data_IF_573719494979
#
_entry.id   IF_573719494979
#
_cell.length_a   1.000
_cell.length_b   1.000
_cell.length_c   1.000
_cell.angle_alpha   90.00
_cell.angle_beta   90.00
_cell.angle_gamma   90.00
#
_symmetry.space_group_name_H-M   'P 1'
#
loop_
_entity.id
_entity.type
_entity.pdbx_description
1 polymer ?
#
# COMPACT_ATOMS: atom_id res chain seq x y z
N UNK A 1 12.61 4.74 14.94
CA UNK A 1 12.69 5.21 13.18
C UNK A 1 12.00 4.25 12.36
N UNK A 2 10.91 4.81 11.61
CA UNK A 2 10.09 3.45 10.85
C UNK A 2 10.88 3.29 9.26
N UNK A 3 10.30 2.23 8.12
CA UNK A 3 11.21 2.51 6.83
C UNK A 3 10.01 2.43 6.33
N UNK A 4 9.89 3.06 5.10
CA UNK A 4 8.72 2.22 4.07
C UNK A 4 9.59 1.79 3.09
N UNK A 5 9.05 0.57 2.74
CA UNK A 5 9.77 -0.14 1.87
C UNK A 5 9.10 -0.94 0.95
N UNK A 6 9.36 -1.16 -0.93
CA UNK A 6 8.46 -1.75 -1.68
C UNK A 6 8.69 -3.03 -1.79
N UNK A 7 7.91 -3.97 -2.03
CA UNK A 7 8.06 -5.07 -2.46
C UNK A 7 7.36 -5.56 -3.89
N UNK A 8 8.45 -5.92 -4.76
CA UNK A 8 8.15 -6.58 -5.97
C UNK A 8 7.31 -7.27 -6.04
N UNK A 9 5.78 -7.32 -6.28
CA UNK A 9 4.59 -8.55 -5.98
C UNK A 9 5.33 -9.47 -7.50
N UNK A 10 5.72 -9.22 -8.54
CA UNK A 10 6.13 -10.06 -10.02
C UNK A 10 7.59 -11.04 -9.20
N UNK A 11 8.37 -10.64 -8.54
CA UNK A 11 9.14 -11.94 -7.88
C UNK A 11 8.45 -13.16 -7.52
N UNK A 12 9.22 -13.99 -7.08
CA UNK A 12 8.52 -14.95 -6.44
C UNK A 12 8.27 -15.01 -5.00
N UNK A 13 7.69 -16.03 -4.24
CA UNK A 13 6.67 -14.99 -2.93
C UNK A 13 7.73 -15.74 -1.80
N UNK A 14 9.21 -16.26 -2.27
CA UNK A 14 10.01 -16.97 -1.41
C UNK A 14 11.10 -15.93 -1.41
N UNK A 15 11.37 -14.91 -2.14
CA UNK A 15 12.48 -13.89 -2.22
C UNK A 15 11.69 -12.89 -2.16
N UNK A 16 10.70 -12.20 -2.71
CA UNK A 16 10.39 -10.82 -2.31
C UNK A 16 10.42 -10.11 -1.41
N UNK A 17 10.33 -10.62 -0.50
CA UNK A 17 10.35 -9.57 0.91
C UNK A 17 11.74 -9.96 1.73
N UNK A 18 12.63 -10.28 0.71
CA UNK A 18 14.09 -10.46 1.55
C UNK A 18 14.56 -9.33 1.58
N UNK A 19 15.35 -8.98 2.39
CA UNK A 19 16.14 -7.50 2.04
C UNK A 19 17.01 -7.28 0.63
N UNK A 20 18.10 -8.12 -0.27
CA UNK A 20 18.53 -7.83 -1.21
C UNK A 20 17.07 -7.33 -2.45
N UNK A 21 15.52 -7.38 -2.07
CA UNK A 21 15.04 -7.59 -3.39
C UNK A 21 13.89 -6.08 -2.57
N UNK A 22 14.10 -5.50 -1.23
CA UNK A 22 12.93 -4.57 -1.10
C UNK A 22 14.01 -3.33 -1.80
N UNK A 23 12.76 -2.62 -1.87
CA UNK A 23 13.61 -0.81 -2.81
C UNK A 23 12.90 0.15 -1.51
N UNK A 24 13.91 0.57 -0.81
CA UNK A 24 14.04 1.55 0.05
C UNK A 24 13.60 2.33 -0.35
N UNK A 25 12.25 3.27 -0.23
CA UNK A 25 11.73 4.15 -0.53
C UNK A 25 11.98 5.29 0.63
N UNK A 26 11.89 5.39 1.69
CA UNK A 26 12.22 6.39 2.78
C UNK A 26 12.23 6.28 4.43
N UNK A 27 12.85 7.02 4.83
CA UNK A 27 13.05 6.76 6.70
C UNK A 27 11.93 7.61 7.25
N UNK A 28 11.01 6.80 8.25
CA UNK A 28 10.11 7.80 8.92
C UNK A 28 10.90 8.33 9.69
N UNK A 29 10.14 9.84 10.28
CA UNK A 29 10.72 10.28 11.26
C UNK A 29 9.96 9.53 12.88
N UNK A 30 10.79 9.70 13.83
CA UNK A 30 10.80 8.92 15.03
C UNK A 30 9.26 9.41 15.50
N UNK A 31 8.89 8.45 16.60
CA UNK A 31 7.23 8.96 17.04
C UNK A 31 6.51 9.89 17.52
N UNK A 32 7.79 11.04 18.33
CA UNK A 32 7.18 12.35 18.27
C UNK A 32 7.43 13.67 16.86
N UNK A 33 8.08 12.95 15.87
CA UNK A 33 7.60 13.98 14.96
C UNK A 33 6.81 13.77 13.62
N UNK A 34 6.20 12.20 13.96
CA UNK A 34 5.36 11.38 12.52
C UNK A 34 3.77 12.16 12.65
N UNK A 35 3.75 13.29 12.64
CA UNK A 35 1.88 13.76 11.96
C UNK A 35 2.16 13.61 10.83
N UNK A 36 0.50 13.06 10.56
CA UNK A 36 -0.06 12.81 9.36
C UNK A 36 0.63 13.70 8.16
N UNK A 37 0.81 15.20 8.68
CA UNK A 37 1.22 15.79 7.85
C UNK A 37 2.59 15.53 7.06
N UNK A 38 3.48 15.13 7.93
CA UNK A 38 5.03 15.12 8.17
C UNK A 38 5.23 13.87 7.45
N UNK A 39 3.98 12.57 7.29
CA UNK A 39 3.86 10.91 6.94
C UNK A 39 3.65 11.32 5.20
N UNK A 40 2.56 12.49 5.06
CA UNK A 40 2.44 12.56 3.65
C UNK A 40 3.63 13.20 3.26
N UNK A 41 3.53 14.36 4.15
CA UNK A 41 4.74 15.05 2.95
C UNK A 41 5.71 13.86 2.60
N UNK A 42 6.33 12.86 3.25
CA UNK A 42 7.49 12.10 2.89
C UNK A 42 7.30 11.20 1.85
N UNK A 43 5.73 10.76 1.77
CA UNK A 43 5.31 9.86 0.99
C UNK A 43 5.01 10.62 -0.07
N UNK A 44 4.55 11.72 -0.65
CA UNK A 44 4.30 12.59 -1.95
C UNK A 44 5.21 12.11 -2.68
N UNK A 45 6.38 12.26 -2.90
CA UNK A 45 7.33 11.89 -3.71
C UNK A 45 7.24 10.18 -4.02
N UNK A 46 6.56 9.59 -3.55
CA UNK A 46 6.90 7.92 -3.98
C UNK A 46 5.45 8.20 -4.97
N UNK A 47 4.03 8.61 -4.31
CA UNK A 47 2.81 8.83 -4.55
C UNK A 47 2.63 9.52 -6.07
N UNK A 48 3.82 10.53 -6.38
CA UNK A 48 4.36 10.67 -7.65
C UNK A 48 4.64 10.45 -8.16
N UNK A 49 5.87 9.54 -8.43
CA UNK A 49 5.96 8.03 -8.94
C UNK A 49 5.20 7.38 -8.89
N UNK A 50 4.52 6.97 -8.16
CA UNK A 50 3.66 5.88 -8.60
C UNK A 50 2.35 6.14 -9.77
N UNK A 51 1.73 7.22 -9.54
CA UNK A 51 1.04 8.39 -10.19
C UNK A 51 1.77 8.41 -11.81
N UNK A 52 3.05 8.61 -12.12
CA UNK A 52 3.43 8.42 -13.20
C UNK A 52 3.80 7.57 -14.24
N UNK A 53 3.39 6.44 -13.46
CA UNK A 53 3.68 4.97 -13.67
C UNK A 53 2.06 4.28 -13.63
N UNK A 54 1.23 4.96 -13.77
CA UNK A 54 -0.06 4.83 -13.61
C UNK A 54 -0.68 3.95 -15.05
N UNK A 55 -0.23 4.62 -16.03
CA UNK A 55 -0.34 4.83 -17.54
C UNK A 55 0.67 4.65 -17.73
N UNK A 56 0.68 3.47 -18.50
CA UNK A 56 1.69 1.97 -19.33
C UNK A 56 2.83 3.42 -19.68
N UNK A 57 4.42 3.54 -19.25
CA UNK A 57 5.59 4.27 -19.65
C UNK A 57 6.66 3.79 -20.90
N UNK A 58 6.91 4.14 -21.65
CA UNK A 58 8.16 3.33 -22.18
C UNK A 58 9.50 3.64 -21.55
N UNK A 59 10.22 2.52 -21.21
CA UNK A 59 11.51 2.75 -20.65
C UNK A 59 11.91 1.60 -21.19
N UNK A 60 13.67 2.11 -21.41
CA UNK A 60 14.81 1.03 -21.31
C UNK A 60 14.98 0.30 -20.22
N UNK A 61 15.33 -1.06 -20.17
CA UNK A 61 16.00 -2.30 -19.00
C UNK A 61 16.97 -2.76 -19.87
N UNK A 62 18.20 -3.48 -18.51
CA UNK A 62 19.18 -3.88 -18.87
C UNK A 62 18.79 -5.14 -19.71
N UNK A 63 17.56 -5.77 -20.16
CA UNK A 63 17.00 -7.00 -21.31
C UNK A 63 16.72 -5.93 -22.63
N UNK A 64 16.35 -5.03 -22.15
CA UNK A 64 15.79 -4.39 -23.67
C UNK A 64 16.06 -3.13 -23.72
N UNK A 65 17.05 -2.56 -24.12
CA UNK A 65 17.55 -1.50 -24.59
C UNK A 65 16.83 -0.36 -25.39
N UNK A 66 15.93 -0.92 -26.48
CA UNK A 66 15.50 -0.19 -27.17
C UNK A 66 14.16 0.16 -26.59
N UNK A 67 13.38 -0.14 -24.95
CA UNK A 67 12.47 0.41 -24.47
C UNK A 67 11.29 -1.37 -24.24
N UNK A 68 10.54 -1.15 -23.18
CA UNK A 68 9.94 -1.74 -23.00
C UNK A 68 8.55 -0.52 -22.32
N UNK A 69 7.08 -0.87 -22.85
CA UNK A 69 6.10 -0.78 -21.95
C UNK A 69 5.94 -1.11 -20.26
N UNK A 70 6.24 -0.25 -19.14
CA UNK A 70 6.01 -0.70 -17.83
C UNK A 70 4.95 -0.10 -17.43
N UNK A 71 4.63 -0.61 -16.30
CA UNK A 71 3.04 0.05 -15.53
C UNK A 71 3.17 -0.33 -14.31
N UNK A 72 3.19 0.37 -13.17
CA UNK A 72 3.25 0.04 -11.83
C UNK A 72 1.64 0.51 -11.15
N UNK A 73 1.70 -0.57 -10.36
CA UNK A 73 0.09 -0.47 -9.67
C UNK A 73 0.84 -0.98 -7.85
N UNK A 74 -0.08 -0.19 -7.40
CA UNK A 74 -0.02 -0.25 -5.83
C UNK A 74 -1.01 -1.02 -5.24
N UNK A 75 -0.49 -2.14 -4.88
CA UNK A 75 -1.89 -3.48 -4.39
C UNK A 75 -1.91 -3.00 -2.41
N UNK A 76 -1.16 -3.27 -1.64
CA UNK A 76 -1.04 -3.00 -0.39
C UNK A 76 -0.73 -2.32 0.33
N UNK A 77 -0.90 -2.07 1.72
CA UNK A 77 0.19 -1.14 2.70
C UNK A 77 0.24 -2.24 3.46
N UNK A 78 1.28 -2.60 3.96
CA UNK A 78 1.90 -3.84 4.96
C UNK A 78 2.68 -2.99 6.02
N UNK A 79 1.93 -2.93 7.50
CA UNK A 79 2.80 -2.59 8.49
C UNK A 79 2.23 -3.16 9.97
N UNK A 80 1.97 -2.22 10.73
CA UNK A 80 1.52 -2.49 11.56
C UNK A 80 0.31 -1.94 11.47
N UNK A 81 -0.93 -1.73 12.68
CA UNK A 81 -2.25 -1.69 12.50
C UNK A 81 -1.67 0.52 12.35
N UNK A 82 -0.76 1.18 13.47
CA UNK A 82 -0.33 2.43 13.43
C UNK A 82 0.34 2.93 12.47
N UNK A 83 0.88 2.10 11.93
CA UNK A 83 1.90 2.07 10.64
C UNK A 83 0.59 2.49 9.51
N UNK A 84 -0.22 1.46 9.03
CA UNK A 84 -1.07 1.24 7.85
C UNK A 84 -2.19 2.66 8.10
N UNK A 85 -2.41 2.45 9.25
CA UNK A 85 -3.76 3.46 9.42
C UNK A 85 -3.14 5.01 8.80
N UNK A 86 -2.15 5.27 9.54
CA UNK A 86 -1.36 6.62 9.66
C UNK A 86 -1.01 6.84 7.65
N UNK A 87 -0.40 5.91 7.11
CA UNK A 87 -0.03 5.73 5.53
C UNK A 87 -1.50 6.09 4.84
N UNK A 88 -2.83 4.91 5.35
CA UNK A 88 -3.88 4.66 4.46
C UNK A 88 -5.15 5.59 4.77
N UNK A 89 -4.81 6.51 5.85
CA UNK A 89 -5.84 7.54 6.28
C UNK A 89 -6.87 7.19 6.30
N UNK A 90 -6.35 5.89 7.64
CA UNK A 90 -7.76 5.19 8.60
C UNK A 90 -7.77 5.86 9.90
N UNK A 91 -8.42 5.62 10.26
CA UNK A 91 -8.90 6.21 11.95
C UNK A 91 -8.23 5.82 12.74
N UNK A 92 -7.63 6.52 13.59
CA UNK A 92 -6.86 5.53 14.57
C UNK A 92 -8.18 4.65 15.94
N UNK A 93 -7.67 4.30 16.57
CA UNK A 93 -8.20 3.50 17.20
C UNK A 93 -9.01 4.19 18.42
N UNK A 94 -8.75 5.32 19.10
CA UNK A 94 -9.79 6.08 19.45
C UNK A 94 -10.67 6.91 19.27
N UNK A 95 -10.66 6.64 17.23
CA UNK A 95 -11.69 7.72 16.85
C UNK A 95 -13.26 7.12 16.78
N UNK A 96 -14.51 7.61 16.58
CA UNK A 96 -15.65 7.18 16.53
C UNK A 96 -16.33 6.66 15.75
N UNK A 97 -15.24 6.75 15.07
CA UNK A 97 -15.38 5.77 13.40
C UNK A 97 -14.09 5.01 13.43
N UNK A 98 -14.38 3.61 13.46
CA UNK A 98 -12.46 2.82 13.14
C UNK A 98 -12.98 2.21 11.55
N UNK A 99 -13.74 2.31 10.62
CA UNK A 99 -13.85 2.12 9.54
C UNK A 99 -14.15 3.23 8.48
N UNK A 100 -13.27 3.24 7.40
CA UNK A 100 -13.43 4.86 6.40
C UNK A 100 -14.56 4.24 5.22
N UNK A 101 -14.62 2.93 5.15
CA UNK A 101 -15.57 2.52 4.08
C UNK A 101 -16.78 2.56 5.11
N UNK A 102 -16.89 2.13 5.69
CA UNK A 102 -18.54 1.73 6.59
C UNK A 102 -18.90 3.30 7.41
N UNK A 103 -18.30 3.77 7.95
CA UNK A 103 -18.15 4.74 9.14
C UNK A 103 -19.28 4.72 10.26
N UNK A 104 -18.80 3.16 10.37
CA UNK A 104 -19.10 2.41 11.67
C UNK A 104 -18.66 2.85 13.07
N UNK A 105 -19.33 3.17 14.36
CA UNK A 105 -18.68 3.36 15.43
C UNK A 105 -18.87 2.17 16.13
N UNK A 106 -17.93 1.95 17.80
CA UNK A 106 -17.72 1.02 18.28
C UNK A 106 -19.15 0.22 19.02
N UNK A 107 -20.02 0.76 19.08
CA UNK A 107 -21.51 0.75 19.57
C UNK A 107 -22.50 -0.30 18.58
N UNK A 108 -21.86 -0.04 17.08
CA UNK A 108 -22.40 -0.64 15.89
C UNK A 108 -21.43 -1.96 15.38
N UNK A 109 -20.16 -2.16 16.28
CA UNK A 109 -19.50 -3.80 15.89
C UNK A 109 -20.49 -4.91 15.28
N UNK A 110 -21.31 -5.25 16.66
CA UNK A 110 -22.15 -6.11 16.39
C UNK A 110 -22.84 -6.02 15.34
N UNK A 111 -22.89 -5.44 14.53
CA UNK A 111 -24.08 -5.23 13.41
C UNK A 111 -22.96 -5.75 12.06
N UNK A 112 -21.57 -6.03 12.02
CA UNK A 112 -20.74 -5.63 11.27
C UNK A 112 -21.11 -7.43 10.69
N UNK A 113 -21.79 -7.49 9.18
CA UNK A 113 -21.59 -8.95 8.76
C UNK A 113 -19.95 -8.80 7.87
N UNK A 114 -18.87 -9.58 8.69
CA UNK A 114 -17.83 -9.91 7.54
C UNK A 114 -18.38 -10.41 6.59
N UNK A 115 -18.03 -9.63 5.56
CA UNK A 115 -17.66 -10.25 4.25
C UNK A 115 -16.72 -11.62 3.98
N UNK A 116 -17.69 -12.77 4.25
CA UNK A 116 -17.19 -14.00 3.91
C UNK A 116 -16.77 -13.81 2.26
N UNK A 117 -14.99 -13.73 2.33
CA UNK A 117 -14.32 -13.97 1.35
C UNK A 117 -15.13 -14.80 0.63
N UNK A 118 -15.36 -14.40 -0.77
CA UNK A 118 -15.86 -15.00 -1.67
C UNK A 118 -14.73 -16.00 -2.34
N UNK A 119 -14.38 -17.13 -1.87
CA UNK A 119 -13.68 -18.40 -1.95
C UNK A 119 -14.45 -18.94 -3.49
N UNK A 120 -13.45 -18.40 -4.51
CA UNK A 120 -14.06 -19.88 -5.75
C UNK A 120 -15.87 -18.86 -6.34
N UNK A 121 -15.45 -18.19 -7.33
CA UNK A 121 -16.26 -18.57 -8.75
C UNK A 121 -15.28 -18.50 -10.06
N UNK A 122 -14.79 -19.48 -10.60
CA UNK A 122 -14.29 -19.85 -11.85
C UNK A 122 -15.06 -19.23 -12.82
N UNK A 123 -14.04 -19.01 -13.64
CA UNK A 123 -14.29 -18.28 -14.70
C UNK A 123 -15.85 -19.50 -15.90
N UNK A 124 -16.96 -18.94 -16.02
CA UNK A 124 -17.39 -19.05 -17.14
C UNK A 124 -18.51 -18.09 -18.08
N UNK A 125 -17.96 -18.65 -19.20
CA UNK A 125 -18.51 -17.57 -20.67
C UNK A 125 -20.04 -17.60 -20.34
N UNK A 126 -20.76 -16.46 -21.11
CA UNK A 126 -21.64 -16.43 -21.28
C UNK A 126 -22.31 -15.39 -22.36
#
# INVERSE_FOLDING_TARGET
MGIVALSCLNLPPSIRHKLPHLFLSGIMPGLQAASMTTISHLLMPLVDDLLHFKDPVEMPTFQRPNGCMIQVHLLTIVGDSGATHKVGGFASHSEKYFCTWCLMTDSQISKLKCIQQQEGRRVENG
#
